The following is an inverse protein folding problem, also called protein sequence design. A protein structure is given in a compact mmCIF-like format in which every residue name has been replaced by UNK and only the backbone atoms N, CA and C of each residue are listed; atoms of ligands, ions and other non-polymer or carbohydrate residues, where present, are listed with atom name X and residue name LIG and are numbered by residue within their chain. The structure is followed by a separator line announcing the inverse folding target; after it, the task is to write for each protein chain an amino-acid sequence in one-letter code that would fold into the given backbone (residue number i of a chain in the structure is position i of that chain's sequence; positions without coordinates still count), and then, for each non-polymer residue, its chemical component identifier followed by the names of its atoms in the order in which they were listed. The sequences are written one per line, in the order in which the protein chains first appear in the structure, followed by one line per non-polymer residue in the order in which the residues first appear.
data_IF_192808556755
#
_entry.id   IF_192808556755
#
_cell.length_a   1.000
_cell.length_b   1.000
_cell.length_c   1.000
_cell.angle_alpha   90.00
_cell.angle_beta   90.00
_cell.angle_gamma   90.00
#
_symmetry.space_group_name_H-M   'P 1'
#
loop_
_entity.id
_entity.type
_entity.pdbx_description
1 polymer ?
#
# COMPACT_ATOMS: atom_id res chain seq x y z
N UNK A 1 3.69 -11.45 -0.33
CA UNK A 1 3.12 -10.23 -1.39
C UNK A 1 2.74 -8.95 -0.59
N UNK A 2 3.84 -8.54 -0.89
CA UNK A 2 3.85 -6.91 0.20
C UNK A 2 2.04 -6.26 0.25
N UNK A 3 1.98 -5.59 1.26
CA UNK A 3 0.49 -5.01 1.20
C UNK A 3 0.91 -3.39 1.35
N UNK A 4 0.00 -2.67 0.89
CA UNK A 4 -0.16 -1.05 1.30
C UNK A 4 -1.38 -0.25 2.12
N UNK A 5 -1.37 -0.06 3.46
CA UNK A 5 -2.34 0.78 4.03
C UNK A 5 -3.17 1.40 3.28
N UNK A 6 -4.37 1.36 3.18
CA UNK A 6 -5.12 1.72 2.37
C UNK A 6 -5.33 3.90 3.03
N UNK A 7 -5.15 4.04 4.48
CA UNK A 7 -5.31 4.90 5.06
C UNK A 7 -3.79 5.98 4.95
N UNK A 8 -2.64 4.98 6.06
CA UNK A 8 -1.67 6.09 5.70
C UNK A 8 -0.12 5.41 4.55
N UNK A 9 -0.52 4.71 3.71
CA UNK A 9 0.11 4.34 2.13
C UNK A 9 1.58 3.59 2.93
N UNK A 10 1.86 3.60 3.85
CA UNK A 10 2.82 2.80 4.38
C UNK A 10 2.99 1.30 4.00
N UNK A 11 4.50 0.41 3.74
CA UNK A 11 4.03 -1.05 3.55
C UNK A 11 4.13 -1.82 5.19
N UNK A 12 3.47 -3.02 5.31
CA UNK A 12 2.70 -3.37 6.46
C UNK A 12 2.85 -5.13 5.86
N UNK A 13 3.29 -5.56 7.16
CA UNK A 13 3.18 -7.24 7.04
C UNK A 13 1.92 -7.60 8.04
N UNK A 14 1.24 -8.72 7.27
CA UNK A 14 0.08 -8.90 7.69
C UNK A 14 -0.50 -9.73 8.47
N UNK A 15 -1.26 -9.46 9.73
CA UNK A 15 -2.52 -10.57 10.13
C UNK A 15 -1.78 -10.67 11.61
N UNK A 16 -2.82 -9.54 12.60
CA UNK A 16 -3.00 -9.89 14.01
C UNK A 16 -4.66 -10.10 14.48
N UNK A 17 -4.76 -11.01 15.38
CA UNK A 17 -6.12 -11.40 16.29
C UNK A 17 -6.88 -10.21 16.39
N UNK A 18 -8.10 -9.54 16.61
CA UNK A 18 -8.43 -8.67 16.87
C UNK A 18 -10.05 -9.28 17.71
N UNK A 19 -10.52 -8.44 18.68
CA UNK A 19 -12.20 -8.74 19.05
C UNK A 19 -12.80 -7.54 18.18
N UNK A 20 -13.75 -7.93 17.28
CA UNK A 20 -14.72 -7.49 16.66
C UNK A 20 -16.06 -7.55 16.73
N UNK A 21 -17.01 -6.73 16.91
CA UNK A 21 -18.51 -7.45 17.79
C UNK A 21 -18.40 -8.37 18.77
N UNK A 22 -17.67 -8.11 20.01
CA UNK A 22 -17.14 -9.66 21.16
C UNK A 22 -16.91 -10.87 20.40
N UNK A 23 -16.67 -11.02 19.43
CA UNK A 23 -16.33 -12.21 18.51
C UNK A 23 -14.32 -12.25 17.98
N UNK A 24 -13.58 -13.05 18.70
CA UNK A 24 -12.01 -12.89 17.62
C UNK A 24 -12.55 -13.17 16.48
N UNK A 25 -11.84 -12.30 15.39
CA UNK A 25 -11.84 -12.85 14.22
C UNK A 25 -10.35 -12.16 14.11
N UNK A 26 -9.76 -12.95 12.76
CA UNK A 26 -8.42 -12.74 12.23
C UNK A 26 -8.89 -10.89 11.19
N UNK A 27 -8.27 -9.79 11.66
CA UNK A 27 -8.45 -8.71 11.18
C UNK A 27 -7.07 -8.05 10.61
N UNK A 28 -7.59 -7.59 9.57
CA UNK A 28 -6.18 -6.89 9.23
C UNK A 28 -5.53 -5.45 10.36
N UNK A 29 -5.24 -5.83 10.86
CA UNK A 29 -4.25 -5.13 12.08
C UNK A 29 -3.08 -4.50 11.78
N UNK A 30 -2.68 -3.54 11.78
CA UNK A 30 -1.28 -3.26 11.30
C UNK A 30 -0.23 -3.12 13.17
N UNK A 31 -0.18 -4.21 13.28
CA UNK A 31 0.47 -3.67 15.27
C UNK A 31 1.82 -3.37 14.62
N UNK A 32 2.75 -3.81 13.77
CA UNK A 32 4.47 -3.60 13.50
C UNK A 32 4.59 -2.15 13.18
N UNK A 33 3.36 -1.45 12.51
CA UNK A 33 3.02 -0.12 11.49
C UNK A 33 2.97 0.83 13.36
N UNK A 34 3.67 0.98 14.16
CA UNK A 34 3.10 2.17 15.33
C UNK A 34 2.73 3.26 14.83
N UNK A 35 2.74 3.56 13.50
CA UNK A 35 2.25 5.02 13.16
C UNK A 35 0.68 5.03 12.59
N UNK A 36 0.10 3.73 12.21
CA UNK A 36 -1.20 3.66 11.67
C UNK A 36 -2.15 2.83 12.89
N UNK A 37 -2.69 3.37 13.79
CA UNK A 37 -3.87 2.78 14.52
C UNK A 37 -5.13 2.59 13.77
N UNK A 38 -5.08 2.47 12.83
CA UNK A 38 -6.15 2.62 12.20
C UNK A 38 -6.93 0.95 12.16
N UNK A 39 -8.34 0.83 12.42
CA UNK A 39 -8.94 -0.71 11.75
C UNK A 39 -9.32 -0.27 10.12
N UNK A 40 -8.58 -1.87 9.78
CA UNK A 40 -9.00 -1.39 8.20
C UNK A 40 -10.29 -2.00 7.67
N UNK A 41 -10.94 -1.41 7.69
CA UNK A 41 -12.44 -1.70 7.68
C UNK A 41 -13.08 -1.34 6.32
N UNK A 42 -14.49 -2.11 5.77
CA UNK A 42 -14.84 -1.28 4.51
C UNK A 42 -14.84 -0.11 4.47
N UNK A 43 -15.13 0.54 5.45
CA UNK A 43 -15.33 2.09 5.54
C UNK A 43 -13.85 3.15 5.08
N UNK A 44 -12.82 2.16 5.95
CA UNK A 44 -11.41 3.27 5.30
C UNK A 44 -11.00 2.96 3.92
N UNK A 45 -11.20 1.72 3.25
CA UNK A 45 -11.09 1.27 1.74
C UNK A 45 -11.99 1.90 1.16
N UNK A 46 -13.06 2.62 1.51
CA UNK A 46 -13.99 3.24 0.65
C UNK A 46 -13.28 4.66 0.41
N UNK A 47 -13.30 5.38 1.62
CA UNK A 47 -12.53 6.56 1.38
C UNK A 47 -11.07 6.61 0.95
N UNK A 48 -10.63 5.47 1.13
CA UNK A 48 -8.90 5.67 0.43
C UNK A 48 -8.42 6.88 -0.61
N UNK A 49 -7.84 7.27 -0.56
CA UNK A 49 -7.40 8.47 -1.43
C UNK A 49 -7.24 7.52 -2.84
N UNK A 50 -7.57 8.64 -3.94
CA UNK A 50 -7.16 8.42 -5.31
C UNK A 50 -6.71 9.97 -5.51
N UNK A 51 -5.08 9.82 -5.44
CA UNK A 51 -4.43 11.30 -6.31
C UNK A 51 -4.06 11.09 -7.44
N UNK A 52 -3.68 12.55 -7.67
CA UNK A 52 -2.62 12.23 -9.12
C UNK A 52 -1.29 11.72 -8.91
N UNK A 53 -0.71 11.51 -10.10
CA UNK A 53 0.51 10.99 -10.32
C UNK A 53 2.05 11.68 -9.41
N UNK A 54 1.90 12.91 -9.16
CA UNK A 54 2.69 13.40 -8.44
C UNK A 54 2.71 13.00 -7.32
N UNK A 55 1.35 12.96 -6.38
CA UNK A 55 1.37 12.49 -5.05
C UNK A 55 1.71 11.13 -4.76
N UNK A 56 1.45 10.01 -5.64
CA UNK A 56 2.02 8.53 -6.08
C UNK A 56 3.32 8.69 -6.12
N UNK A 57 4.21 9.25 -6.96
CA UNK A 57 5.46 9.14 -6.78
C UNK A 57 6.18 9.35 -5.31
N UNK A 58 5.73 10.70 -4.90
CA UNK A 58 6.56 11.29 -3.43
C UNK A 58 5.94 9.69 -2.80
N UNK A 59 5.10 9.82 -2.37
CA UNK A 59 4.72 8.02 -1.61
C UNK A 59 5.50 7.33 -2.11
N UNK A 60 5.69 6.46 -3.30
CA UNK A 60 6.45 5.50 -4.02
C UNK A 60 7.72 5.97 -3.72
N UNK A 61 8.44 7.20 -3.45
CA UNK A 61 9.79 7.41 -2.70
C UNK A 61 10.04 6.89 -1.61
N UNK A 62 8.89 7.63 -0.75
CA UNK A 62 9.38 7.17 0.67
C UNK A 62 9.20 5.59 1.34
N UNK A 63 8.38 4.82 0.39
CA UNK A 63 8.42 3.30 0.14
C UNK A 63 9.29 3.02 0.23
N UNK A 64 9.91 3.21 -1.13
CA UNK A 64 11.24 3.18 -1.27
C UNK A 64 12.29 3.01 -1.03
N UNK A 65 12.60 3.89 0.03
CA UNK A 65 13.37 4.48 0.98
C UNK A 65 13.29 3.41 2.37
N UNK A 66 12.02 3.35 2.48
CA UNK A 66 11.94 2.14 3.95
C UNK A 66 12.38 1.08 3.56
N UNK A 67 11.90 0.54 2.13
CA UNK A 67 12.24 -0.74 2.07
C UNK A 67 13.67 -0.71 1.32
N UNK A 68 14.56 0.03 1.31
CA UNK A 68 15.61 0.09 0.92
C UNK A 68 16.25 -0.71 -0.12
N UNK A 69 15.03 -0.11 -1.55
CA UNK A 69 14.88 -0.44 -2.63
C UNK A 69 16.37 -0.18 -3.80
N UNK A 70 17.39 -1.25 -4.52
CA UNK A 70 18.09 -0.74 -5.74
C UNK A 70 17.52 0.36 -6.19
N UNK A 71 18.57 0.47 -7.34
CA UNK A 71 18.30 2.00 -8.04
C UNK A 71 17.44 1.40 -9.02
N UNK A 72 17.72 -0.19 -9.39
CA UNK A 72 16.60 -0.51 -10.70
C UNK A 72 16.03 -0.89 -9.94
N UNK A 73 15.14 -1.40 -9.07
CA UNK A 73 14.03 -1.54 -8.61
C UNK A 73 13.51 -0.77 -8.07
N UNK A 74 14.03 0.75 -7.98
CA UNK A 74 13.17 1.69 -7.60
C UNK A 74 12.68 2.72 -9.19
N UNK A 75 13.59 2.16 -10.04
CA UNK A 75 12.80 2.76 -11.64
C UNK A 75 12.02 2.23 -12.00
N UNK A 76 11.94 0.45 -11.80
CA UNK A 76 11.17 0.02 -12.40
C UNK A 76 9.23 -0.05 -11.76
N UNK A 77 9.54 0.32 -10.10
CA UNK A 77 8.80 0.22 -9.49
C UNK A 77 7.65 2.16 -9.89
N UNK A 78 9.06 2.86 -10.09
CA UNK A 78 7.80 4.71 -10.62
C UNK A 78 7.38 3.65 -12.02
N UNK A 79 8.01 3.07 -13.12
CA UNK A 79 7.75 3.06 -14.35
C UNK A 79 6.14 2.08 -14.00
N UNK A 80 6.22 1.15 -13.34
CA UNK A 80 5.03 0.59 -12.96
C UNK A 80 3.53 1.70 -12.76
N UNK A 81 4.59 2.19 -11.21
CA UNK A 81 2.85 2.92 -11.04
C UNK A 81 2.57 4.20 -11.97
N UNK A 82 3.85 4.62 -12.94
CA UNK A 82 2.75 5.40 -14.44
C UNK A 82 1.81 4.75 -15.34
N UNK A 83 2.35 3.37 -15.39
CA UNK A 83 1.94 2.78 -16.63
C UNK A 83 0.45 2.01 -15.83
N UNK A 84 0.26 2.04 -14.26
CA UNK A 84 -0.97 1.77 -13.68
C UNK A 84 -1.81 2.61 -13.62
N UNK A 85 -1.44 4.05 -13.44
CA UNK A 85 -2.37 5.16 -13.25
C UNK A 85 -3.24 5.85 -14.79
N UNK A 86 -2.14 5.49 -15.67
CA UNK A 86 -2.51 5.89 -17.24
C UNK A 86 -3.65 5.09 -17.39
N UNK A 87 -3.38 3.79 -17.46
CA UNK A 87 -4.64 2.69 -17.68
C UNK A 87 -5.84 2.75 -16.54
N UNK A 88 -5.77 2.70 -15.40
CA UNK A 88 -7.05 2.49 -14.73
C UNK A 88 -6.65 4.14 -13.80
N UNK A 89 -7.01 5.00 -13.81
CA UNK A 89 -7.17 6.52 -12.95
C UNK A 89 -8.02 6.51 -11.91
N UNK A 90 -8.74 5.36 -12.11
CA UNK A 90 -9.90 5.62 -11.17
C UNK A 90 -9.44 4.32 -9.54
N UNK A 91 -8.32 4.06 -10.08
CA UNK A 91 -7.90 3.12 -9.04
C UNK A 91 -7.14 3.77 -8.12
N UNK A 92 -7.62 3.71 -6.27
CA UNK A 92 -6.96 3.71 -5.15
C UNK A 92 -5.06 4.15 -5.05
N UNK A 93 -4.94 4.92 -4.76
CA UNK A 93 -3.53 4.96 -4.59
C UNK A 93 -2.68 3.86 -3.49
N UNK A 94 -3.33 3.29 -2.61
CA UNK A 94 -2.84 1.74 -2.26
C UNK A 94 -2.58 0.61 -3.04
N UNK A 95 -3.84 0.71 -3.58
CA UNK A 95 -3.69 -0.31 -4.39
C UNK A 95 -2.78 -0.29 -6.06
N UNK A 96 -2.74 0.79 -6.85
CA UNK A 96 -1.51 1.19 -7.42
C UNK A 96 -0.33 1.12 -7.21
N UNK A 97 -0.17 1.54 -5.35
CA UNK A 97 1.75 1.34 -5.17
C UNK A 97 1.55 -0.24 -4.66
N UNK A 98 0.52 -1.15 -3.92
CA UNK A 98 0.97 -2.33 -4.01
C UNK A 98 1.47 -2.77 -5.22
N UNK A 99 0.43 -2.79 -6.06
CA UNK A 99 0.27 -3.76 -7.51
C UNK A 99 1.93 -3.16 -7.85
N UNK A 100 2.18 -2.17 -7.77
CA UNK A 100 3.67 -2.09 -8.43
C UNK A 100 4.78 -2.44 -7.99
N UNK A 101 4.53 -2.01 -6.42
CA UNK A 101 5.43 -2.74 -5.87
C UNK A 101 5.65 -4.51 -5.73
N UNK A 102 4.26 -5.32 -5.85
CA UNK A 102 4.47 -6.65 -5.99
C UNK A 102 5.08 -6.84 -7.33
N UNK A 103 5.11 -6.30 -8.26
CA UNK A 103 5.53 -6.16 -9.46
C UNK A 103 7.29 -6.59 -9.23
N UNK A 104 7.84 -5.79 -8.91
CA UNK A 104 8.94 -5.23 -8.61
C UNK A 104 9.67 -6.38 -7.61
N UNK A 105 8.92 -6.82 -6.34
CA UNK A 105 9.50 -7.37 -5.14
C UNK A 105 9.36 -9.00 -5.66
N UNK A 106 8.17 -9.56 -6.28
CA UNK A 106 8.47 -11.44 -6.26
C UNK A 106 8.80 -11.62 -7.74
N UNK A 107 8.81 -10.91 -8.63
CA UNK A 107 9.69 -11.03 -9.96
C UNK A 107 8.26 -10.97 -10.81
N UNK A 108 8.22 -10.78 -11.86
CA UNK A 108 7.13 -10.71 -12.81
C UNK A 108 7.33 -12.23 -13.80
#
# INVERSE_FOLDING_TARGET
MVKICPNCLHVVDNFEKDYHKSEVKAVNVHTSNKNCSVLQTGFVKDQATCSNIQHLKMTAGKIAKDLDLSPNQKKDFFNSIVKLKQAKNHIKDYIILQSALNTVLVGG
#
